data_IF_369579821726
#
_entry.id   IF_369579821726
#
_cell.length_a   1.000
_cell.length_b   1.000
_cell.length_c   1.000
_cell.angle_alpha   90.00
_cell.angle_beta   90.00
_cell.angle_gamma   90.00
#
_symmetry.space_group_name_H-M   'P 1'
#
loop_
_entity.id
_entity.type
_entity.pdbx_description
1 polymer ?
#
# COMPACT_ATOMS: atom_id res chain seq x y z
N UNK A 1 -9.22 -18.44 13.32
CA UNK A 1 -8.20 -17.15 13.15
C UNK A 1 -9.07 -16.54 13.42
N UNK A 2 -8.64 -15.55 15.34
CA UNK A 2 -9.62 -14.16 15.26
C UNK A 2 -10.02 -13.47 14.45
N UNK A 3 -10.01 -11.96 14.31
CA UNK A 3 -9.94 -10.95 13.54
C UNK A 3 -8.90 -10.09 14.05
N UNK A 4 -8.11 -9.97 14.98
CA UNK A 4 -7.11 -9.55 15.01
C UNK A 4 -5.98 -10.02 14.36
N UNK A 5 -5.90 -10.97 14.75
CA UNK A 5 -5.01 -12.10 14.07
C UNK A 5 -4.59 -12.39 12.39
N UNK A 6 -6.07 -11.71 11.89
CA UNK A 6 -6.45 -11.60 10.48
C UNK A 6 -5.71 -10.13 9.44
N UNK A 7 -6.24 -9.71 10.82
CA UNK A 7 -5.45 -7.87 10.80
C UNK A 7 -4.22 -7.77 10.61
N UNK A 8 -3.89 -8.14 11.66
CA UNK A 8 -2.28 -8.13 11.85
C UNK A 8 -1.42 -8.94 10.67
N UNK A 9 -1.67 -10.32 10.00
CA UNK A 9 -1.25 -10.92 8.96
C UNK A 9 -1.35 -10.13 8.13
N UNK A 10 -2.84 -9.60 7.38
CA UNK A 10 -2.33 -8.38 6.45
C UNK A 10 -1.39 -7.09 6.69
N UNK A 11 -2.02 -6.68 7.70
CA UNK A 11 -0.95 -5.36 8.15
C UNK A 11 0.80 -5.74 7.49
N UNK A 12 0.78 -6.85 8.61
CA UNK A 12 2.03 -7.66 8.16
C UNK A 12 2.79 -7.54 6.34
N UNK A 13 1.91 -8.42 5.62
CA UNK A 13 2.03 -8.48 4.73
C UNK A 13 2.35 -7.54 3.65
N UNK A 14 1.02 -5.99 3.98
CA UNK A 14 1.28 -5.11 3.43
C UNK A 14 2.65 -4.23 3.85
N UNK A 15 3.44 -4.22 5.42
CA UNK A 15 4.27 -3.68 5.61
C UNK A 15 5.71 -4.48 4.47
N UNK A 16 5.79 -5.27 4.48
CA UNK A 16 6.85 -6.54 3.96
C UNK A 16 6.56 -5.87 1.92
N UNK A 17 5.27 -5.97 1.84
CA UNK A 17 5.01 -5.28 0.63
C UNK A 17 5.58 -3.85 0.28
N UNK A 18 5.49 -2.90 0.74
CA UNK A 18 5.14 -1.56 0.60
C UNK A 18 6.58 -1.05 1.15
N UNK A 19 7.34 -1.90 1.98
CA UNK A 19 9.19 -1.76 1.36
C UNK A 19 9.87 -2.14 0.61
N UNK A 20 9.11 -3.24 -0.08
CA UNK A 20 9.78 -4.02 -0.95
C UNK A 20 9.18 -3.01 -2.10
N UNK A 21 8.47 -2.33 -2.11
CA UNK A 21 8.19 -0.99 -3.35
C UNK A 21 9.24 -0.56 -3.14
N UNK A 22 8.62 0.30 -2.24
CA UNK A 22 9.90 1.54 -2.03
C UNK A 22 11.36 1.39 -2.07
N UNK A 23 11.95 0.18 -1.58
CA UNK A 23 13.25 -0.09 -1.68
C UNK A 23 14.19 -0.40 -3.07
N UNK A 24 13.22 -1.42 -3.35
CA UNK A 24 13.68 -1.89 -4.83
C UNK A 24 13.28 -2.01 -5.87
N UNK A 25 11.74 -1.82 -6.13
CA UNK A 25 10.74 -1.35 -7.01
C UNK A 25 11.04 -0.50 -7.73
N UNK A 26 10.41 0.70 -7.33
CA UNK A 26 10.47 2.13 -7.53
C UNK A 26 11.72 2.78 -7.89
N UNK A 27 12.95 2.32 -7.10
CA UNK A 27 14.00 2.53 -7.42
C UNK A 27 15.00 1.59 -8.59
N UNK A 28 14.33 0.77 -8.83
CA UNK A 28 15.25 -0.02 -10.24
C UNK A 28 14.48 0.48 -11.88
N UNK A 29 13.42 1.40 -11.30
CA UNK A 29 12.87 2.19 -12.68
C UNK A 29 14.12 2.66 -13.18
N UNK A 30 15.15 3.81 -12.70
CA UNK A 30 16.46 4.40 -13.61
C UNK A 30 17.52 3.64 -14.21
N UNK A 31 17.08 2.49 -13.66
CA UNK A 31 18.23 1.73 -14.48
C UNK A 31 17.33 1.06 -15.56
N UNK A 32 16.20 1.34 -16.26
CA UNK A 32 15.88 0.89 -17.60
C UNK A 32 16.24 2.04 -18.57
N UNK A 33 16.16 1.75 -19.84
CA UNK A 33 15.70 2.97 -20.58
C UNK A 33 14.22 2.72 -20.75
N UNK A 34 14.07 4.34 -21.31
CA UNK A 34 12.47 4.79 -21.19
C UNK A 34 11.13 3.75 -22.09
N UNK A 35 11.74 3.03 -22.98
CA UNK A 35 11.01 2.26 -23.74
C UNK A 35 10.92 1.08 -23.10
N UNK A 36 11.85 0.29 -22.53
CA UNK A 36 11.62 -1.15 -22.13
C UNK A 36 11.06 -0.79 -20.72
N UNK A 37 11.61 0.47 -19.89
CA UNK A 37 10.49 0.89 -18.59
C UNK A 37 9.41 0.87 -18.75
N UNK A 38 8.57 1.44 -19.45
CA UNK A 38 7.35 1.60 -20.26
C UNK A 38 6.94 -0.09 -21.17
N UNK A 39 7.84 -0.81 -21.26
CA UNK A 39 7.05 -1.96 -21.73
C UNK A 39 7.06 -2.85 -20.14
N UNK A 40 8.29 -2.75 -19.55
CA UNK A 40 7.60 -3.39 -18.05
C UNK A 40 6.86 -2.86 -17.62
N UNK A 41 6.71 -1.72 -16.92
CA UNK A 41 5.90 -1.04 -16.20
C UNK A 41 4.18 -2.03 -16.20
N UNK A 42 4.10 -1.62 -17.56
CA UNK A 42 2.40 -2.47 -17.66
C UNK A 42 2.68 -3.67 -17.62
N UNK A 43 3.56 -4.35 -17.93
CA UNK A 43 3.27 -5.87 -17.19
C UNK A 43 3.18 -5.79 -15.88
N UNK A 44 3.87 -4.92 -15.20
CA UNK A 44 4.31 -5.21 -13.48
C UNK A 44 2.84 -4.23 -12.88
N UNK A 45 2.51 -3.24 -13.50
CA UNK A 45 0.83 -2.83 -12.99
C UNK A 45 0.23 -3.45 -12.87
N UNK A 46 0.16 -4.51 -13.89
CA UNK A 46 -1.08 -5.34 -14.10
C UNK A 46 -0.73 -6.23 -13.10
N UNK A 47 0.45 -7.15 -12.81
CA UNK A 47 0.21 -7.76 -12.09
C UNK A 47 0.64 -7.92 -10.89
N UNK A 48 1.04 -6.86 -10.48
CA UNK A 48 1.00 -6.24 -8.82
C UNK A 48 -0.27 -6.10 -8.46
N UNK A 49 -1.28 -5.94 -9.07
CA UNK A 49 -3.03 -5.79 -8.95
C UNK A 49 -3.26 -7.16 -8.76
N UNK A 50 -3.02 -7.98 -9.16
CA UNK A 50 -3.54 -9.20 -8.15
C UNK A 50 -3.08 -9.38 -7.47
N UNK A 51 -1.56 -9.00 -6.96
CA UNK A 51 -1.76 -9.06 -5.03
C UNK A 51 -2.37 -8.16 -4.43
N UNK A 52 -1.82 -6.54 -4.81
CA UNK A 52 -2.43 -5.83 -3.50
C UNK A 52 -4.17 -5.67 -3.76
N UNK A 53 -4.54 -5.76 -4.86
CA UNK A 53 -5.90 -5.63 -5.00
C UNK A 53 -6.76 -6.58 -4.18
N UNK A 54 -6.43 -7.74 -4.18
CA UNK A 54 -7.07 -8.97 -2.86
C UNK A 54 -6.50 -8.35 -1.42
N UNK A 55 -5.48 -8.00 -1.27
CA UNK A 55 -4.50 -7.47 -0.22
C UNK A 55 -5.54 -6.37 0.40
N UNK A 56 -5.32 -5.33 -0.72
CA UNK A 56 -6.15 -4.24 -0.28
C UNK A 56 -7.93 -4.15 0.44
N UNK A 57 -8.21 -4.90 -0.34
CA UNK A 57 -9.89 -5.19 0.06
C UNK A 57 -10.25 -6.55 1.16
N UNK A 58 -9.05 -7.07 1.36
CA UNK A 58 -8.91 -7.90 2.53
C UNK A 58 -8.63 -6.94 3.53
N UNK A 59 -7.94 -5.76 4.01
CA UNK A 59 -7.39 -4.82 4.75
C UNK A 59 -8.67 -4.11 5.11
N UNK A 60 -9.65 -3.33 3.72
CA UNK A 60 -10.24 -2.92 4.20
C UNK A 60 -11.38 -3.42 5.15
N UNK A 61 -12.04 -4.66 4.59
CA UNK A 61 -13.25 -5.49 5.24
C UNK A 61 -12.78 -5.71 6.66
N UNK A 62 -11.55 -6.50 6.91
CA UNK A 62 -11.41 -6.84 8.47
C UNK A 62 -11.43 -5.25 9.34
N UNK A 63 -10.42 -4.44 8.78
CA UNK A 63 -10.47 -2.83 9.69
C UNK A 63 -11.81 -2.63 9.95
N UNK A 64 -13.33 -2.50 9.11
CA UNK A 64 -14.22 -1.88 8.97
C UNK A 64 -15.11 -3.24 10.03
N UNK A 65 -14.51 -4.06 10.23
CA UNK A 65 -15.08 -5.55 10.56
C UNK A 65 -14.27 -5.05 12.54
N UNK A 66 -13.05 -5.04 12.76
CA UNK A 66 -13.03 -4.56 13.60
C UNK A 66 -13.39 -3.37 14.65
N UNK A 67 -13.25 -2.62 13.84
CA UNK A 67 -14.08 -0.99 14.22
C UNK A 67 -15.44 -1.19 14.57
N UNK A 68 -16.51 -1.96 14.16
CA UNK A 68 -17.66 -2.11 14.24
C UNK A 68 -17.52 -3.00 15.33
N UNK A 69 -16.98 -4.29 16.09
CA UNK A 69 -16.96 -4.85 16.67
C UNK A 69 -16.72 -4.58 18.64
N UNK A 70 -15.23 -4.14 18.40
CA UNK A 70 -14.12 -3.72 19.37
C UNK A 70 -14.48 -2.08 19.61
N UNK A 71 -14.79 -1.41 18.53
CA UNK A 71 -14.53 -0.21 18.78
C UNK A 71 -14.17 1.07 19.62
N UNK A 72 -12.76 0.37 19.91
CA UNK A 72 -12.08 0.79 20.98
C UNK A 72 -11.13 2.31 20.25
N UNK A 73 -10.48 2.55 20.21
CA UNK A 73 -9.87 4.29 19.57
C UNK A 73 -8.87 3.60 18.50
N UNK A 74 -8.20 2.41 19.01
CA UNK A 74 -7.17 2.03 18.03
C UNK A 74 -7.46 1.27 16.32
N UNK A 75 -9.14 0.86 16.57
CA UNK A 75 -9.41 -0.12 15.73
C UNK A 75 -10.55 1.22 14.30
N UNK A 76 -10.52 2.47 15.26
CA UNK A 76 -10.99 3.28 14.63
C UNK A 76 -9.96 3.69 14.11
N UNK A 77 -8.89 4.31 14.62
CA UNK A 77 -7.67 5.28 14.28
C UNK A 77 -6.94 4.35 12.68
N UNK A 78 -6.89 2.73 12.89
CA UNK A 78 -6.71 1.92 12.30
C UNK A 78 -7.90 2.30 10.43
N UNK A 79 -9.31 2.33 10.70
CA UNK A 79 -10.21 2.03 9.72
C UNK A 79 -9.70 3.70 8.88
N UNK A 80 -9.28 4.72 10.07
CA UNK A 80 -9.59 6.11 9.18
C UNK A 80 -8.08 6.02 8.38
N UNK A 81 -6.33 5.57 9.21
CA UNK A 81 -5.70 5.33 8.18
C UNK A 81 -6.21 4.24 7.12
N UNK A 82 -6.57 3.46 6.83
CA UNK A 82 -6.79 2.48 6.01
C UNK A 82 -7.44 3.11 4.46
N UNK A 83 -8.65 4.17 5.22
CA UNK A 83 -9.05 4.99 4.14
C UNK A 83 -8.38 5.69 3.54
N UNK A 84 -7.82 6.96 4.38
CA UNK A 84 -6.78 7.35 4.07
C UNK A 84 -5.63 7.02 2.46
N UNK A 85 -5.48 5.83 3.18
CA UNK A 85 -4.52 4.84 2.48
C UNK A 85 -5.16 4.26 0.72
N UNK A 86 -7.08 3.89 0.89
CA UNK A 86 -7.31 3.68 -0.02
C UNK A 86 -7.04 5.37 -1.38
N UNK A 87 -7.64 6.34 -0.48
CA UNK A 87 -7.46 7.68 -1.03
C UNK A 87 -6.22 7.99 -1.89
N UNK A 88 -5.14 8.05 -0.86
CA UNK A 88 -4.06 8.01 -1.97
C UNK A 88 -3.73 7.22 -2.73
N UNK A 89 -4.26 5.79 -2.53
CA UNK A 89 -3.88 4.90 -3.83
C UNK A 89 -4.66 5.48 -5.24
N UNK A 90 -6.05 5.34 -5.08
CA UNK A 90 -6.93 5.94 -6.14
C UNK A 90 -6.66 7.49 -7.19
N UNK A 91 -6.25 8.41 -5.59
CA UNK A 91 -6.29 9.74 -6.43
C UNK A 91 -4.83 10.16 -6.81
N UNK A 92 -3.53 9.46 -6.00
CA UNK A 92 -2.41 9.49 -6.25
C UNK A 92 -1.66 8.81 -7.25
N UNK A 93 -1.36 7.57 -6.66
CA UNK A 93 -0.44 6.92 -7.16
C UNK A 93 -1.02 5.93 -8.84
N UNK A 94 -2.64 5.72 -8.34
CA UNK A 94 -3.29 5.38 -10.08
C UNK A 94 -3.18 6.19 -11.15
N UNK A 95 -3.76 7.42 -10.98
CA UNK A 95 -3.20 8.24 -11.75
C UNK A 95 -1.87 8.72 -12.51
N UNK A 96 -0.71 8.58 -11.23
CA UNK A 96 0.55 8.72 -11.92
C UNK A 96 1.28 7.17 -12.59
N UNK A 97 1.03 6.00 -12.34
CA UNK A 97 0.94 4.94 -13.20
C UNK A 97 0.94 5.01 -14.48
N UNK A 98 -0.46 5.48 -14.54
CA UNK A 98 -1.59 6.00 -16.26
C UNK A 98 -0.24 7.08 -16.91
N UNK A 99 0.22 7.71 -16.37
CA UNK A 99 1.23 8.86 -16.51
C UNK A 99 2.12 8.16 -17.28
N UNK A 100 3.02 7.37 -16.74
CA UNK A 100 4.10 6.42 -16.80
C UNK A 100 4.17 5.91 -17.93
N UNK A 101 2.56 5.30 -18.03
CA UNK A 101 2.24 4.61 -19.24
C UNK A 101 2.26 5.17 -20.55
N UNK A 102 1.22 6.25 -20.33
CA UNK A 102 1.32 7.54 -21.32
C UNK A 102 2.01 8.36 -22.44
N UNK A 103 2.72 8.62 -20.98
CA UNK A 103 3.56 10.00 -21.60
C UNK A 103 5.33 9.53 -21.20
N UNK A 104 5.34 8.60 -21.55
CA UNK A 104 6.75 7.96 -21.98
C UNK A 104 7.89 8.19 -21.30
N UNK A 105 7.35 7.33 -19.48
CA UNK A 105 8.48 7.36 -18.02
C UNK A 105 9.52 8.69 -18.06
N UNK A 106 8.90 9.48 -18.13
CA UNK A 106 10.11 10.72 -17.56
C UNK A 106 10.30 10.37 -16.23
N UNK A 107 11.61 10.76 -16.14
CA UNK A 107 12.35 11.16 -14.87
C UNK A 107 11.47 11.53 -13.73
N UNK A 108 11.09 12.51 -13.82
CA UNK A 108 10.00 13.72 -13.18
C UNK A 108 8.87 12.49 -12.53
N UNK A 109 8.32 11.46 -13.48
CA UNK A 109 7.11 10.83 -12.86
C UNK A 109 7.69 9.89 -12.03
N UNK A 110 8.80 9.24 -12.16
CA UNK A 110 9.42 8.06 -11.79
C UNK A 110 9.94 8.50 -10.13
N UNK A 111 10.41 9.60 -9.86
CA UNK A 111 10.88 10.90 -8.79
C UNK A 111 9.83 11.25 -8.25
N UNK A 112 8.11 11.19 -8.65
CA UNK A 112 7.18 11.28 -7.84
C UNK A 112 6.75 10.45 -7.18
N UNK A 113 6.80 8.72 -7.84
CA UNK A 113 6.14 7.43 -7.24
C UNK A 113 7.60 7.68 -5.79
N UNK A 114 8.74 7.56 -5.94
CA UNK A 114 10.07 7.41 -4.61
C UNK A 114 9.19 8.56 -3.76
N UNK A 115 9.22 9.62 -3.96
CA UNK A 115 8.82 10.78 -2.99
C UNK A 115 7.18 10.54 -2.56
N UNK A 116 6.31 10.23 -2.72
CA UNK A 116 4.95 10.13 -2.55
C UNK A 116 4.81 8.73 -1.54
N UNK A 117 5.59 7.78 -2.38
CA UNK A 117 5.40 6.68 -1.89
C UNK A 117 5.34 6.25 -0.32
N UNK A 118 6.68 7.22 0.30
CA UNK A 118 7.02 7.34 1.56
C UNK A 118 6.02 7.65 2.42
N UNK A 119 4.91 8.44 1.55
CA UNK A 119 3.44 8.24 2.55
C UNK A 119 3.14 6.96 3.09
N UNK A 120 2.67 6.74 1.64
CA UNK A 120 2.00 5.24 1.96
C UNK A 120 3.33 4.19 3.14
N UNK A 121 4.03 4.25 2.65
CA UNK A 121 5.33 3.51 3.74
C UNK A 121 5.23 3.92 5.17
N UNK A 122 5.08 4.90 5.63
CA UNK A 122 4.87 5.39 6.44
C UNK A 122 3.26 5.15 7.39
N UNK A 123 2.61 5.53 6.73
CA UNK A 123 1.71 4.98 7.15
C UNK A 123 1.00 2.94 7.40
N UNK A 124 1.38 2.96 6.11
CA UNK A 124 1.63 0.82 6.43
C UNK A 124 2.39 0.58 7.41
N UNK A 125 3.74 1.21 7.89
CA UNK A 125 4.34 0.64 8.77
C UNK A 125 3.49 1.42 10.28
N UNK A 126 3.01 2.57 10.20
CA UNK A 126 2.23 2.64 11.57
C UNK A 126 0.67 1.85 11.91
N UNK A 127 0.43 1.44 10.71
CA UNK A 127 -0.85 0.43 10.54
C UNK A 127 -0.52 -0.94 11.46
N UNK A 128 0.68 -1.03 11.05
CA UNK A 128 0.95 -2.90 11.52
C UNK A 128 1.76 -1.87 12.90
N UNK A 129 2.18 -1.15 13.03
CA UNK A 129 2.46 -0.84 14.58
C UNK A 129 0.68 -1.10 15.32
N UNK A 130 0.71 -0.33 15.22
CA UNK A 130 -0.63 -0.36 15.68
C UNK A 130 -1.72 -1.84 15.68
N UNK A 131 -1.83 -2.17 14.84
CA UNK A 131 -2.24 -3.71 14.58
C UNK A 131 -1.64 -4.95 15.90
N UNK A 132 -0.29 -4.81 15.77
CA UNK A 132 0.49 -5.14 17.00
C UNK A 132 -0.18 -4.83 17.98
N UNK A 133 -0.45 -3.63 18.59
CA UNK A 133 -0.46 -3.34 19.56
C UNK A 133 -1.65 -3.02 19.96
N UNK A 134 -2.73 -3.45 19.42
CA UNK A 134 -4.18 -4.11 19.06
C UNK A 134 -4.02 -5.59 19.97
N UNK A 135 -3.34 -6.27 19.33
CA UNK A 135 -3.54 -7.39 19.18
C UNK A 135 -2.80 -7.93 20.55
N UNK A 136 -2.16 -7.55 21.09
CA UNK A 136 -0.97 -7.38 22.45
C UNK A 136 -2.02 -7.06 23.93
N UNK A 137 -2.64 -6.13 23.62
CA UNK A 137 -2.67 -4.94 25.05
C UNK A 137 -4.51 -5.17 24.93
N UNK A 138 -4.90 -5.00 23.77
CA UNK A 138 -6.80 -5.83 24.23
C UNK A 138 -7.20 -7.51 23.27
N UNK A 139 -6.82 -7.68 24.36
CA UNK A 139 -7.21 -9.41 24.08
C UNK A 139 -8.90 -9.35 23.81
#
# INVERSE_FOLDING_TARGET
MDFKTLQLVIDFGFAVLIWAVQLVIYPSFKYYNPDNLTKWHRSYTSRVAYIVLPLMLSQLVITIINAWYQSNLISIISLVVVLILWLLTFLVFVPIHQKIDNESASSTHLDQLVSKNWNRTILWTFLFLLSIINFVYYP
#
